data_IF_766166067963
#
_entry.id   IF_766166067963
#
_cell.length_a   1.000
_cell.length_b   1.000
_cell.length_c   1.000
_cell.angle_alpha   90.00
_cell.angle_beta   90.00
_cell.angle_gamma   90.00
#
_symmetry.space_group_name_H-M   'P 1'
#
loop_
_entity.id
_entity.type
_entity.pdbx_description
1 polymer ?
#
# COMPACT_ATOMS: atom_id res chain seq x y z
N UNK A 1 -52.45 9.95 13.58
CA UNK A 1 -51.38 10.39 14.00
C UNK A 1 -51.06 11.54 13.23
N UNK A 2 -51.18 13.17 13.48
CA UNK A 2 -50.73 13.82 12.82
C UNK A 2 -48.94 14.09 13.29
N UNK A 3 -48.04 14.03 11.85
CA UNK A 3 -46.85 13.90 12.50
C UNK A 3 -46.30 15.38 12.15
N UNK A 4 -45.90 16.46 13.53
CA UNK A 4 -45.04 17.71 13.02
C UNK A 4 -44.18 17.99 11.87
N UNK A 5 -44.41 19.41 11.19
CA UNK A 5 -43.99 19.72 10.39
C UNK A 5 -42.42 19.44 10.94
N UNK A 6 -41.81 20.22 12.18
CA UNK A 6 -40.37 19.82 12.36
C UNK A 6 -39.95 18.52 12.37
N UNK A 7 -40.74 17.12 12.82
CA UNK A 7 -40.51 16.22 12.74
C UNK A 7 -40.11 15.35 11.29
N UNK A 8 -41.48 15.98 10.04
CA UNK A 8 -40.66 15.46 8.61
C UNK A 8 -39.45 16.56 8.72
N UNK A 9 -39.05 17.51 8.75
CA UNK A 9 -37.64 18.47 8.19
C UNK A 9 -36.47 17.73 8.75
N UNK A 10 -36.81 16.75 10.39
CA UNK A 10 -35.91 16.59 10.95
C UNK A 10 -35.27 14.71 10.38
N UNK A 11 -37.00 14.39 10.21
CA UNK A 11 -36.70 12.88 9.49
C UNK A 11 -35.72 13.15 7.49
N UNK A 12 -36.17 13.74 6.82
CA UNK A 12 -35.86 14.07 5.66
C UNK A 12 -34.25 14.56 6.04
N UNK A 13 -34.21 15.31 6.79
CA UNK A 13 -32.63 15.84 6.97
C UNK A 13 -31.35 13.96 7.39
N UNK A 14 -31.98 13.35 8.05
CA UNK A 14 -31.79 12.27 8.62
C UNK A 14 -31.38 11.56 7.50
N UNK A 15 -32.17 11.53 6.87
CA UNK A 15 -32.50 10.59 5.47
C UNK A 15 -30.62 10.97 5.03
N UNK A 16 -30.97 12.22 4.61
CA UNK A 16 -29.84 13.11 3.47
C UNK A 16 -28.82 12.81 4.20
N UNK A 17 -28.54 13.13 4.95
CA UNK A 17 -27.24 12.59 5.81
C UNK A 17 -26.48 10.90 6.14
N UNK A 18 -27.48 10.33 5.90
CA UNK A 18 -27.38 8.63 5.64
C UNK A 18 -27.07 8.10 4.71
N UNK A 19 -27.53 8.49 3.79
CA UNK A 19 -27.01 8.85 2.20
C UNK A 19 -25.82 9.21 1.93
N UNK A 20 -25.66 10.56 2.19
CA UNK A 20 -24.57 11.38 2.57
C UNK A 20 -23.15 10.10 2.63
N UNK A 21 -23.69 9.86 4.12
CA UNK A 21 -22.33 8.84 5.05
C UNK A 21 -22.04 7.58 4.05
N UNK A 22 -23.24 7.04 3.68
CA UNK A 22 -23.21 5.76 2.84
C UNK A 22 -22.54 6.22 1.62
N UNK A 23 -22.77 7.03 0.54
CA UNK A 23 -21.96 7.44 -0.66
C UNK A 23 -20.37 7.97 -0.22
N UNK A 24 -20.50 8.34 0.95
CA UNK A 24 -18.56 9.02 1.42
C UNK A 24 -18.21 7.58 1.92
N UNK A 25 -18.57 6.57 2.41
CA UNK A 25 -17.89 5.28 2.68
C UNK A 25 -17.78 4.37 1.47
N UNK A 26 -18.94 4.15 0.76
CA UNK A 26 -18.89 3.77 -0.52
C UNK A 26 -17.89 4.45 -1.79
N UNK A 27 -17.39 5.35 -1.50
CA UNK A 27 -16.74 5.71 -2.24
C UNK A 27 -14.72 6.03 -1.68
N UNK A 28 -15.20 6.42 -0.38
CA UNK A 28 -13.83 5.58 0.38
C UNK A 28 -13.28 4.46 0.00
N UNK A 29 -13.79 3.36 -0.01
CA UNK A 29 -13.80 1.91 0.32
C UNK A 29 -13.61 1.55 -1.60
N UNK A 30 -13.61 2.13 -2.50
CA UNK A 30 -13.99 1.59 -3.90
C UNK A 30 -13.57 2.54 -4.96
N UNK A 31 -12.98 3.89 -4.48
CA UNK A 31 -12.52 4.90 -5.12
C UNK A 31 -11.33 4.79 -6.16
N UNK A 32 -11.01 5.34 -6.79
CA UNK A 32 -9.42 5.51 -6.96
C UNK A 32 -8.34 5.82 -6.69
N UNK A 33 -7.76 5.07 -6.70
CA UNK A 33 -6.29 5.17 -5.79
C UNK A 33 -6.58 4.62 -4.23
N UNK A 34 -7.54 3.96 -3.73
CA UNK A 34 -7.84 2.83 -2.55
C UNK A 34 -6.80 1.66 -2.73
N UNK A 35 -5.81 1.17 -1.57
CA UNK A 35 -5.14 0.39 -1.68
C UNK A 35 -6.09 -0.51 -0.70
N UNK A 36 -6.05 -2.16 -0.95
CA UNK A 36 -6.30 -2.91 -0.60
C UNK A 36 -5.67 -3.86 0.31
N UNK A 37 -5.71 -3.91 1.30
CA UNK A 37 -4.97 -5.00 1.64
C UNK A 37 -5.66 -6.37 1.98
N UNK A 38 -5.12 -7.11 1.45
CA UNK A 38 -5.40 -8.98 1.35
C UNK A 38 -5.17 -9.60 2.98
N UNK A 39 -6.62 -10.16 3.31
CA UNK A 39 -6.41 -10.79 4.92
C UNK A 39 -5.91 -12.27 4.62
N UNK A 40 -5.45 -12.80 3.27
CA UNK A 40 -4.26 -13.51 2.94
C UNK A 40 -2.87 -13.17 3.47
N UNK A 41 -2.40 -13.74 4.60
CA UNK A 41 -0.60 -13.53 5.34
C UNK A 41 -0.62 -14.41 5.00
N UNK A 42 0.68 -14.74 4.10
CA UNK A 42 1.83 -15.65 3.60
C UNK A 42 2.71 -16.19 4.98
N UNK A 43 2.97 -16.95 5.49
CA UNK A 43 4.19 -16.86 6.39
C UNK A 43 5.25 -17.42 5.64
N UNK A 44 6.34 -16.73 6.49
CA UNK A 44 8.23 -16.68 5.77
C UNK A 44 9.04 -16.84 7.20
N UNK A 45 9.91 -17.43 7.06
CA UNK A 45 10.99 -17.10 7.85
C UNK A 45 11.52 -16.39 7.97
N UNK A 46 11.78 -15.69 8.67
CA UNK A 46 12.72 -13.76 8.90
C UNK A 46 14.18 -14.16 8.90
N UNK A 47 14.55 -15.15 9.24
CA UNK A 47 15.96 -15.47 9.18
C UNK A 47 16.65 -16.04 8.22
N UNK A 48 15.44 -16.73 7.20
CA UNK A 48 15.55 -17.00 5.67
C UNK A 48 15.39 -16.53 4.56
N UNK A 49 15.14 -15.32 4.82
CA UNK A 49 15.01 -14.38 3.48
C UNK A 49 15.79 -14.63 2.81
N UNK A 50 16.56 -14.82 2.86
CA UNK A 50 17.82 -14.82 1.62
C UNK A 50 17.95 -16.05 0.83
N UNK A 51 17.08 -17.12 1.20
CA UNK A 51 16.57 -18.23 0.67
C UNK A 51 15.57 -18.52 0.06
N UNK A 52 14.61 -17.55 0.24
CA UNK A 52 12.87 -17.29 -0.26
C UNK A 52 13.25 -16.36 -1.57
N UNK A 53 12.80 -17.43 -2.63
CA UNK A 53 13.13 -16.82 -4.41
C UNK A 53 12.10 -15.00 -4.03
N UNK A 54 11.34 -15.19 -3.19
CA UNK A 54 10.50 -13.45 -3.62
C UNK A 54 11.32 -12.49 -2.83
N UNK A 55 12.02 -12.52 -1.54
CA UNK A 55 12.54 -11.77 -0.78
C UNK A 55 14.40 -11.67 -0.77
N UNK A 56 14.92 -13.07 -1.24
CA UNK A 56 16.55 -12.68 -1.74
C UNK A 56 17.35 -11.83 -2.62
N UNK A 57 15.82 -11.50 -3.17
CA UNK A 57 16.74 -10.23 -4.47
C UNK A 57 15.14 -9.26 -4.43
N UNK A 58 14.75 -7.96 -3.35
CA UNK A 58 13.74 -7.49 -3.32
C UNK A 58 14.00 -6.78 -4.48
N UNK A 59 12.66 -6.89 -5.25
CA UNK A 59 12.46 -6.30 -6.74
C UNK A 59 11.17 -5.69 -6.68
N UNK A 60 11.32 -4.99 -8.07
CA UNK A 60 9.89 -4.94 -8.82
C UNK A 60 9.71 -6.06 -10.13
N UNK A 61 8.57 -7.01 -10.22
CA UNK A 61 8.50 -7.37 -11.66
C UNK A 61 7.43 -7.27 -12.28
N UNK A 62 7.02 -7.78 -13.44
CA UNK A 62 6.16 -7.93 -14.34
C UNK A 62 5.19 -9.01 -14.61
N UNK A 63 4.34 -9.41 -13.63
CA UNK A 63 3.87 -10.97 -13.37
C UNK A 63 2.56 -10.35 -14.86
N UNK A 64 2.21 -9.72 -15.59
CA UNK A 64 1.17 -9.13 -16.25
C UNK A 64 0.87 -8.53 -17.07
N UNK A 65 -0.18 -7.97 -18.05
CA UNK A 65 -0.11 -7.13 -18.98
C UNK A 65 -0.61 -5.65 -17.86
N UNK A 66 0.58 -4.59 -17.65
CA UNK A 66 0.33 -3.74 -16.79
C UNK A 66 -0.64 -4.03 -14.90
N UNK A 67 0.48 -5.66 -14.95
CA UNK A 67 0.47 -6.15 -13.81
C UNK A 67 2.05 -6.34 -13.12
N UNK A 68 2.08 -5.77 -12.18
CA UNK A 68 3.20 -5.87 -11.26
C UNK A 68 3.07 -6.67 -9.97
N UNK A 69 4.67 -7.01 -9.35
CA UNK A 69 4.58 -7.60 -7.95
C UNK A 69 6.09 -6.86 -6.96
N UNK A 70 5.93 -6.18 -6.48
CA UNK A 70 6.99 -5.52 -5.60
C UNK A 70 7.45 -6.31 -4.06
N UNK A 71 8.11 -6.64 -4.18
CA UNK A 71 8.77 -7.68 -2.88
C UNK A 71 9.95 -6.75 -2.20
N UNK A 72 9.35 -6.50 -1.08
CA UNK A 72 10.27 -4.88 0.17
C UNK A 72 10.07 -5.85 1.21
N UNK A 73 11.40 -5.84 1.67
CA UNK A 73 11.80 -6.09 2.74
C UNK A 73 12.02 -4.60 3.99
N UNK A 74 11.01 -4.71 5.06
CA UNK A 74 11.67 -3.50 5.80
C UNK A 74 12.83 -4.19 6.96
N UNK A 75 13.40 -3.23 7.45
CA UNK A 75 14.84 -3.51 8.49
C UNK A 75 15.01 -1.94 8.97
N UNK A 76 15.57 -2.43 10.32
CA UNK A 76 15.99 -1.04 11.13
C UNK A 76 17.12 -0.75 10.55
N UNK A 77 17.27 0.81 10.26
CA UNK A 77 16.07 1.26 9.67
C UNK A 77 15.86 1.73 8.14
N UNK A 78 14.97 1.31 7.59
CA UNK A 78 15.03 1.51 6.23
C UNK A 78 14.57 0.31 5.23
N UNK A 79 13.87 0.53 4.31
CA UNK A 79 12.95 -0.61 3.14
C UNK A 79 13.78 -0.68 1.52
N UNK A 80 13.90 -2.31 1.54
CA UNK A 80 14.82 -2.22 0.51
C UNK A 80 13.55 -3.49 -0.55
N UNK A 81 13.68 -2.93 -1.88
CA UNK A 81 14.32 -1.79 -2.37
C UNK A 81 13.88 -0.09 -2.01
N UNK A 82 15.12 0.93 -2.42
CA UNK A 82 15.02 2.60 -1.93
C UNK A 82 15.48 3.05 -2.91
N UNK A 83 14.48 3.43 -3.72
CA UNK A 83 13.78 3.72 -3.71
C UNK A 83 12.80 2.72 -4.54
N UNK A 84 11.45 2.61 -4.19
CA UNK A 84 10.68 1.18 -4.81
C UNK A 84 10.15 2.12 -6.39
N UNK A 85 10.70 1.76 -7.28
CA UNK A 85 10.35 2.23 -8.74
C UNK A 85 9.05 1.45 -9.45
N UNK A 86 8.04 2.08 -9.93
CA UNK A 86 7.11 1.42 -10.16
C UNK A 86 6.56 1.97 -11.78
N UNK A 87 5.82 1.23 -12.29
CA UNK A 87 5.33 2.02 -13.87
C UNK A 87 4.18 2.50 -13.33
N UNK A 88 3.82 3.78 -14.27
CA UNK A 88 2.43 4.41 -14.31
C UNK A 88 0.97 3.54 -14.88
N UNK A 89 -0.05 4.01 -14.55
CA UNK A 89 -0.73 3.06 -15.46
C UNK A 89 -0.80 1.85 -15.53
N UNK A 90 -0.77 0.93 -13.96
CA UNK A 90 -0.50 0.05 -13.86
C UNK A 90 -1.50 -0.57 -12.31
N UNK A 91 -1.30 -2.18 -12.10
CA UNK A 91 -1.69 -2.16 -10.85
C UNK A 91 -0.17 -2.90 -10.38
N UNK A 92 -0.21 -2.76 -8.93
CA UNK A 92 0.94 -2.92 -8.44
C UNK A 92 0.72 -3.73 -7.19
N UNK A 93 0.64 -5.11 -6.93
CA UNK A 93 0.60 -5.31 -5.74
C UNK A 93 2.16 -5.41 -4.52
N UNK A 94 1.89 -4.78 -3.25
CA UNK A 94 3.19 -4.93 -2.98
C UNK A 94 3.28 -5.79 -2.06
N UNK A 95 4.13 -6.77 -1.71
CA UNK A 95 4.33 -7.59 -1.28
C UNK A 95 5.91 -7.48 0.35
N UNK A 96 5.33 -7.01 1.43
CA UNK A 96 6.07 -6.64 2.34
C UNK A 96 6.21 -7.53 3.82
N UNK A 97 7.30 -7.37 3.47
CA UNK A 97 7.87 -8.65 5.03
C UNK A 97 9.20 -7.53 5.88
N UNK A 98 9.35 -8.46 6.82
CA UNK A 98 10.19 -7.61 7.91
C UNK A 98 11.34 -8.73 7.98
N UNK A 99 12.53 -8.05 8.20
CA UNK A 99 14.01 -9.14 8.91
C UNK A 99 14.35 -9.01 9.96
N UNK A 100 12.98 -7.86 10.73
CA UNK A 100 13.87 -8.04 12.47
C UNK A 100 13.00 -7.59 13.43
N UNK A 101 11.99 -6.54 12.98
CA UNK A 101 11.29 -6.10 14.08
C UNK A 101 9.75 -5.62 13.30
N UNK A 102 8.31 -5.27 14.05
CA UNK A 102 7.90 -5.04 13.76
C UNK A 102 7.15 -3.50 13.13
N UNK A 103 7.14 -3.33 11.75
CA UNK A 103 7.41 -1.52 10.93
C UNK A 103 6.28 -1.50 10.32
N UNK A 104 5.71 -0.40 10.50
CA UNK A 104 4.61 0.35 9.73
C UNK A 104 5.24 0.35 7.88
N UNK A 105 4.29 0.10 7.15
CA UNK A 105 4.82 0.33 5.91
C UNK A 105 3.56 1.83 5.13
N UNK A 106 3.57 2.80 5.57
CA UNK A 106 2.49 4.16 5.06
C UNK A 106 2.94 4.60 4.19
N UNK A 107 1.93 4.42 2.62
CA UNK A 107 2.41 5.46 1.82
C UNK A 107 2.06 6.82 2.09
N UNK A 108 2.47 7.97 2.25
CA UNK A 108 2.29 9.25 2.55
C UNK A 108 1.20 9.89 1.31
N UNK A 109 -0.16 10.53 1.72
CA UNK A 109 -1.13 11.02 1.05
C UNK A 109 -2.17 10.05 0.22
N UNK A 110 -1.74 8.36 0.46
CA UNK A 110 -2.79 7.88 -0.05
C UNK A 110 -3.65 7.16 1.59
N UNK A 111 -3.85 5.90 1.06
CA UNK A 111 -4.74 5.29 2.13
C UNK A 111 -3.67 3.47 2.26
N UNK A 112 -2.82 3.65 1.71
CA UNK A 112 -1.84 2.32 1.86
C UNK A 112 -1.10 2.75 3.26
N UNK A 113 -1.69 1.56 4.35
CA UNK A 113 -1.09 1.38 5.45
C UNK A 113 -1.43 0.10 5.72
N UNK A 114 -0.16 -0.37 6.05
CA UNK A 114 -0.09 -2.41 6.63
C UNK A 114 0.76 -1.72 8.01
N UNK A 115 0.79 -2.97 8.62
CA UNK A 115 1.55 -3.41 9.77
C UNK A 115 2.68 -4.63 9.30
N UNK A 116 3.81 -4.18 9.26
CA UNK A 116 4.92 -5.58 8.94
C UNK A 116 5.35 -6.24 10.03
N UNK A 117 4.76 -7.53 9.76
CA UNK A 117 5.03 -8.26 11.08
C UNK A 117 6.30 -8.96 10.63
N UNK A 118 7.27 -9.50 11.71
CA UNK A 118 8.38 -10.77 11.30
C UNK A 118 7.55 -12.03 10.82
N UNK A 119 7.60 -12.92 10.02
CA UNK A 119 7.39 -14.45 9.75
C UNK A 119 5.83 -13.57 8.79
N UNK A 120 5.54 -12.77 8.74
CA UNK A 120 4.44 -12.35 7.70
C UNK A 120 5.10 -11.86 6.91
N UNK A 121 3.64 -12.34 5.28
CA UNK A 121 3.67 -10.85 4.25
C UNK A 121 2.73 -10.48 4.05
N UNK A 122 2.96 -8.99 4.34
CA UNK A 122 1.69 -8.12 4.36
C UNK A 122 1.15 -7.92 2.29
N UNK A 123 0.30 -7.92 2.07
CA UNK A 123 -0.04 -7.67 1.02
C UNK A 123 -0.99 -6.42 0.34
N UNK A 124 -0.57 -4.98 -0.19
CA UNK A 124 -1.24 -4.29 -0.45
C UNK A 124 -1.27 -3.97 -2.11
N UNK A 125 -2.48 -4.49 -2.55
CA UNK A 125 -2.51 -3.74 -4.10
C UNK A 125 -2.65 -2.35 -3.72
N UNK A 126 -2.17 -1.47 -5.19
CA UNK A 126 -2.13 -0.13 -5.32
C UNK A 126 -2.33 -0.12 -6.95
N UNK A 127 -3.64 1.22 -7.06
CA UNK A 127 -3.17 1.81 -8.87
C UNK A 127 -2.52 2.60 -9.12
N UNK A 128 -1.43 2.70 -10.34
CA UNK A 128 -0.39 3.63 -10.31
C UNK A 128 -1.31 4.34 -11.46
N UNK A 129 -2.03 5.62 -11.55
CA UNK A 129 -2.08 6.46 -12.75
C UNK A 129 -1.17 7.36 -13.47
N UNK A 130 -0.81 8.34 -12.92
CA UNK A 130 0.49 9.23 -13.26
C UNK A 130 1.77 9.42 -12.58
N UNK A 131 2.89 9.29 -13.30
CA UNK A 131 4.08 9.36 -12.90
C UNK A 131 4.16 10.71 -11.34
N UNK A 132 4.47 9.75 -10.48
CA UNK A 132 4.94 10.85 -9.15
C UNK A 132 5.82 10.11 -8.61
N UNK A 133 5.88 11.23 -7.08
CA UNK A 133 6.93 10.44 -6.06
C UNK A 133 6.32 10.21 -5.05
N UNK A 134 6.05 9.51 -4.43
CA UNK A 134 5.05 9.05 -2.74
C UNK A 134 6.26 8.86 -1.52
N UNK A 135 6.23 9.43 -0.66
CA UNK A 135 6.89 9.02 0.28
C UNK A 135 6.71 7.72 1.25
N UNK A 136 7.15 7.12 1.69
CA UNK A 136 6.92 6.06 2.22
C UNK A 136 7.96 5.90 4.04
N UNK A 137 7.06 5.76 4.96
CA UNK A 137 7.50 6.05 6.40
C UNK A 137 6.98 5.00 7.00
N UNK A 138 7.92 4.80 7.86
CA UNK A 138 7.62 3.16 9.15
C UNK A 138 6.82 4.25 10.37
N UNK A 139 5.56 3.77 10.57
CA UNK A 139 4.57 4.75 11.71
C UNK A 139 4.70 4.05 12.32
N UNK A 140 5.26 2.63 12.60
CA UNK A 140 4.99 2.06 14.20
C UNK A 140 6.53 1.94 14.55
N UNK A 141 6.60 1.65 15.89
CA UNK A 141 7.78 1.78 16.36
C UNK A 141 8.72 0.82 16.46
N UNK A 142 10.12 1.00 15.32
CA UNK A 142 11.06 -0.26 15.07
C UNK A 142 12.24 0.27 16.15
N UNK A 143 12.44 0.87 16.98
CA UNK A 143 13.50 1.49 17.97
C UNK A 143 14.33 2.45 17.65
N UNK A 144 15.32 2.93 17.99
CA UNK A 144 16.16 4.29 18.42
C UNK A 144 16.24 5.24 17.10
N UNK A 145 16.47 4.49 15.75
CA UNK A 145 16.10 5.41 14.62
C UNK A 145 15.07 5.19 14.02
N UNK A 146 13.69 4.70 14.88
CA UNK A 146 12.66 4.86 13.55
C UNK A 146 12.06 6.50 13.25
N UNK A 147 12.88 7.84 14.02
CA UNK A 147 12.51 8.83 13.62
C UNK A 147 12.44 9.28 12.28
N UNK A 148 13.72 8.28 12.02
CA UNK A 148 14.37 8.53 10.31
C UNK A 148 14.27 7.89 9.14
N UNK A 149 13.30 6.47 9.62
CA UNK A 149 12.83 5.19 8.97
C UNK A 149 12.11 6.39 7.60
N UNK A 150 12.29 6.61 6.35
CA UNK A 150 11.81 6.85 5.23
C UNK A 150 12.29 6.15 4.22
N UNK A 151 12.07 6.15 3.58
CA UNK A 151 11.94 5.69 1.96
C UNK A 151 10.78 6.66 0.73
N UNK A 152 11.07 5.34 -0.38
CA UNK A 152 10.32 6.58 -1.39
C UNK A 152 9.72 5.52 -2.75
N UNK A 153 8.51 5.92 -2.93
CA UNK A 153 7.89 4.99 -4.42
C UNK A 153 7.94 6.24 -4.76
N UNK A 154 8.61 5.86 -6.40
CA UNK A 154 8.89 6.48 -7.57
C UNK A 154 7.99 5.73 -8.80
N UNK A 155 6.38 6.36 -9.36
CA UNK A 155 6.00 6.28 -10.18
C UNK A 155 6.42 6.53 -11.36
N UNK A 156 6.99 5.95 -12.22
CA UNK A 156 7.18 6.30 -13.91
C UNK A 156 6.47 5.99 -15.15
N UNK A 157 6.93 6.68 -15.94
CA UNK A 157 6.59 6.11 -17.14
C UNK A 157 6.97 4.54 -17.65
N UNK A 158 6.14 4.14 -18.24
CA UNK A 158 6.21 2.40 -18.91
C UNK A 158 7.45 2.69 -19.50
N UNK A 159 7.74 3.64 -20.41
CA UNK A 159 9.14 3.90 -21.01
C UNK A 159 10.39 3.79 -20.09
N UNK A 160 10.29 4.66 -19.30
CA UNK A 160 11.43 5.18 -18.18
C UNK A 160 11.89 3.68 -17.18
N UNK A 161 10.73 2.67 -17.35
CA UNK A 161 10.44 1.60 -16.09
C UNK A 161 11.57 0.32 -16.88
N UNK A 162 10.93 -0.18 -17.81
CA UNK A 162 11.68 -0.78 -19.40
C UNK A 162 13.23 -0.31 -19.08
N UNK A 163 13.46 0.40 -19.65
CA UNK A 163 14.68 1.28 -19.84
C UNK A 163 15.53 1.02 -18.41
N UNK A 164 14.96 0.73 -17.37
CA UNK A 164 15.51 0.70 -16.27
C UNK A 164 15.75 -0.78 -15.85
N UNK A 165 15.34 -2.19 -16.84
CA UNK A 165 15.62 -3.12 -16.50
C UNK A 165 14.12 -3.68 -16.12
N UNK A 166 13.01 -2.96 -15.39
CA UNK A 166 12.11 -3.35 -15.41
C UNK A 166 11.06 -4.32 -15.95
N UNK A 167 11.72 -5.11 -17.09
CA UNK A 167 11.49 -6.05 -17.19
C UNK A 167 12.39 -7.71 -17.49
N UNK A 168 13.05 -7.52 -16.75
CA UNK A 168 14.11 -8.99 -15.91
C UNK A 168 13.23 -10.27 -16.37
N UNK A 169 13.47 -10.30 -17.45
CA UNK A 169 13.00 -12.13 -17.65
C UNK A 169 13.39 -13.11 -16.99
#
# INVERSE_FOLDING_TARGET
MHIHAYEKLWLALSIVLILALIGTVTYGAVGPGVAMVADSQSTIDPAALDEDERFSEPRVERVGENEYEAYVVAYQFGFEPTPIVVPANSTVTLHVTSRDVIHGFEVVGTNANAMVVPGEVSEITVETDEPTEYGLLCNEYCGAGHHVMEGKINVVSQSEFEDRGGDSE
#
